data_IF_244697127711
#
_entry.id   IF_244697127711
#
_cell.length_a   1.000
_cell.length_b   1.000
_cell.length_c   1.000
_cell.angle_alpha   90.00
_cell.angle_beta   90.00
_cell.angle_gamma   90.00
#
_symmetry.space_group_name_H-M   'P 1'
#
loop_
_entity.id
_entity.type
_entity.pdbx_description
1 polymer ?
#
# COMPACT_ATOMS: atom_id res chain seq x y z
N UNK A 1 -25.42 20.26 -47.15
CA UNK A 1 -24.80 20.79 -45.94
C UNK A 1 -23.69 19.33 -45.66
N UNK A 2 -22.71 19.13 -45.90
CA UNK A 2 -22.17 18.25 -45.54
C UNK A 2 -21.15 18.27 -44.08
N UNK A 3 -21.78 17.36 -43.61
CA UNK A 3 -21.17 16.72 -42.29
C UNK A 3 -19.44 15.96 -42.44
N UNK A 4 -18.68 16.63 -42.31
CA UNK A 4 -17.31 15.62 -42.77
C UNK A 4 -16.88 15.08 -41.66
N UNK A 5 -17.44 13.59 -41.60
CA UNK A 5 -16.93 12.71 -40.27
C UNK A 5 -15.30 12.79 -40.64
N UNK A 6 -14.76 13.17 -39.56
CA UNK A 6 -13.10 13.33 -39.47
C UNK A 6 -12.74 11.51 -39.41
N UNK A 7 -12.21 10.83 -40.42
CA UNK A 7 -11.62 9.66 -40.21
C UNK A 7 -10.11 9.53 -39.62
N UNK A 8 -9.90 9.75 -38.02
CA UNK A 8 -8.83 9.40 -37.42
C UNK A 8 -8.04 8.41 -37.80
N UNK A 9 -6.98 9.05 -38.11
CA UNK A 9 -5.88 8.09 -38.80
C UNK A 9 -5.41 6.89 -37.72
N UNK A 10 -5.62 6.00 -38.14
CA UNK A 10 -5.54 4.72 -36.41
C UNK A 10 -4.04 4.64 -36.45
N UNK A 11 -3.01 4.87 -37.30
CA UNK A 11 -1.48 5.32 -37.50
C UNK A 11 -1.14 5.95 -36.39
N UNK A 12 -1.92 7.54 -36.08
CA UNK A 12 -1.85 8.30 -35.01
C UNK A 12 -1.97 8.13 -34.11
N UNK A 13 -3.31 6.78 -33.66
CA UNK A 13 -3.98 6.54 -32.84
C UNK A 13 -2.96 5.51 -31.69
N UNK A 14 -2.30 4.47 -32.88
CA UNK A 14 -1.21 3.44 -32.15
C UNK A 14 0.14 4.16 -31.74
N UNK A 15 0.57 5.38 -32.27
CA UNK A 15 1.69 6.48 -31.96
C UNK A 15 1.71 6.75 -30.68
N UNK A 16 0.52 7.46 -30.26
CA UNK A 16 0.13 8.20 -29.45
C UNK A 16 0.01 7.62 -28.35
N UNK A 17 -0.67 6.15 -28.82
CA UNK A 17 -0.91 4.95 -27.56
C UNK A 17 0.34 4.47 -27.13
N UNK A 18 1.45 3.92 -27.98
CA UNK A 18 2.96 3.55 -28.12
C UNK A 18 3.64 4.76 -27.67
N UNK A 19 3.54 5.90 -27.76
CA UNK A 19 4.13 7.13 -27.30
C UNK A 19 3.54 7.43 -25.36
N UNK A 20 2.44 7.07 -25.55
CA UNK A 20 2.27 6.88 -23.35
C UNK A 20 2.62 5.80 -23.12
N UNK A 21 2.47 4.42 -23.65
CA UNK A 21 3.15 3.42 -23.14
C UNK A 21 4.26 3.52 -22.45
N UNK A 22 5.20 3.85 -23.82
CA UNK A 22 6.61 4.18 -23.47
C UNK A 22 6.80 5.34 -22.49
N UNK A 23 6.53 6.41 -22.57
CA UNK A 23 6.39 7.55 -21.39
C UNK A 23 5.75 6.79 -19.77
N UNK A 24 4.92 5.79 -19.95
CA UNK A 24 4.91 4.97 -18.78
C UNK A 24 6.25 4.48 -18.59
N UNK A 25 6.32 3.78 -19.41
CA UNK A 25 7.58 2.48 -19.23
C UNK A 25 8.82 3.44 -18.81
N UNK A 26 9.45 4.34 -19.28
CA UNK A 26 10.37 5.36 -18.79
C UNK A 26 10.25 6.17 -17.39
N UNK A 27 8.98 6.39 -16.98
CA UNK A 27 8.82 6.85 -15.59
C UNK A 27 8.33 5.54 -14.74
N UNK A 28 9.68 4.94 -15.03
CA UNK A 28 9.84 3.98 -13.53
C UNK A 28 9.65 4.46 -12.49
N UNK A 29 8.36 4.55 -11.22
CA UNK A 29 8.51 4.86 -10.42
C UNK A 29 9.86 4.43 -9.23
N UNK A 30 10.71 5.70 -8.90
CA UNK A 30 11.83 4.77 -8.37
C UNK A 30 11.32 4.18 -7.09
N UNK A 31 12.38 2.68 -7.06
CA UNK A 31 11.72 2.30 -6.31
C UNK A 31 11.56 2.10 -4.87
N UNK A 32 10.40 1.97 -4.64
CA UNK A 32 9.88 2.96 -2.78
C UNK A 32 9.92 1.39 -1.77
N UNK A 33 11.00 2.12 -0.90
CA UNK A 33 10.85 0.89 0.08
C UNK A 33 9.51 1.12 0.90
N UNK A 34 9.02 0.18 0.63
CA UNK A 34 7.44 0.01 1.94
C UNK A 34 7.57 -0.92 2.73
N UNK A 35 7.23 -0.57 4.35
CA UNK A 35 6.66 -1.46 5.54
C UNK A 35 5.35 -2.02 4.98
N UNK A 36 4.83 -3.29 5.25
CA UNK A 36 3.48 -3.60 5.19
C UNK A 36 2.84 -4.24 6.66
N UNK A 37 2.36 -3.32 7.04
CA UNK A 37 1.53 -4.31 8.13
C UNK A 37 -0.18 -4.61 8.29
N UNK A 38 -0.36 -5.78 8.84
CA UNK A 38 -1.26 -6.77 8.93
C UNK A 38 -1.40 -7.64 10.09
N UNK A 39 -2.61 -7.99 10.39
CA UNK A 39 -2.87 -8.86 11.36
C UNK A 39 -2.25 -10.30 11.01
N UNK A 40 -1.49 -11.10 11.69
CA UNK A 40 -1.06 -12.22 11.50
C UNK A 40 -1.92 -13.28 10.96
N UNK A 41 -3.46 -13.33 11.25
CA UNK A 41 -4.24 -14.18 10.80
C UNK A 41 -4.66 -14.05 9.30
N UNK A 42 -4.32 -12.66 9.01
CA UNK A 42 -4.57 -12.28 7.25
C UNK A 42 -3.22 -12.80 6.43
N UNK A 43 -2.25 -13.80 7.47
CA UNK A 43 -0.74 -13.95 6.24
C UNK A 43 -1.52 -14.81 5.08
N UNK A 44 -2.53 -15.16 5.24
CA UNK A 44 -2.02 -16.11 3.30
C UNK A 44 -2.81 -15.34 2.40
N UNK A 45 -3.41 -13.96 2.97
CA UNK A 45 -3.83 -13.29 1.64
C UNK A 45 -3.23 -12.46 1.55
N UNK A 46 -2.34 -11.88 2.39
CA UNK A 46 -1.23 -10.86 2.34
C UNK A 46 -0.36 -11.76 1.46
N UNK A 47 0.39 -12.68 1.18
CA UNK A 47 1.25 -13.57 0.89
C UNK A 47 0.74 -13.86 -0.55
N UNK A 48 -0.42 -14.00 -0.97
CA UNK A 48 -1.18 -13.94 -2.07
C UNK A 48 -1.09 -12.79 -2.89
N UNK A 49 -1.72 -11.63 -2.00
CA UNK A 49 -1.07 -10.12 -2.88
C UNK A 49 0.08 -9.72 -2.77
N UNK A 50 1.21 -10.40 -2.39
CA UNK A 50 2.92 -10.39 -2.43
C UNK A 50 2.92 -10.60 -3.53
N UNK A 51 2.53 -12.08 -3.49
CA UNK A 51 2.95 -12.76 -5.01
C UNK A 51 2.32 -11.81 -6.32
N UNK A 52 1.34 -11.39 -6.36
CA UNK A 52 0.76 -10.16 -7.05
C UNK A 52 1.88 -9.21 -7.57
N UNK A 53 2.23 -8.58 -6.46
CA UNK A 53 3.39 -7.29 -6.62
C UNK A 53 4.42 -7.36 -6.91
N UNK A 54 5.24 -8.85 -6.91
CA UNK A 54 6.32 -9.17 -6.73
C UNK A 54 6.57 -9.32 -8.23
N UNK A 55 5.33 -9.87 -9.29
CA UNK A 55 5.46 -9.99 -10.26
C UNK A 55 5.63 -8.29 -11.16
N UNK A 56 5.38 -7.67 -10.42
CA UNK A 56 5.42 -6.11 -11.01
C UNK A 56 6.28 -5.38 -10.33
N UNK A 57 7.45 -6.04 -9.99
CA UNK A 57 8.53 -5.12 -9.87
C UNK A 57 8.91 -4.40 -8.83
N UNK A 58 7.61 -4.31 -7.40
CA UNK A 58 7.58 -3.28 -6.44
C UNK A 58 8.32 -4.50 -4.73
N UNK A 59 9.47 -3.92 -4.76
CA UNK A 59 10.76 -4.38 -3.38
C UNK A 59 9.49 -3.98 -1.87
N UNK A 60 8.65 -4.73 -2.13
CA UNK A 60 8.22 -4.37 -1.05
C UNK A 60 8.52 -5.63 0.04
N UNK A 61 8.82 -5.03 1.11
CA UNK A 61 9.58 -5.32 2.35
C UNK A 61 8.60 -5.53 3.04
N UNK A 62 8.61 -7.74 3.77
CA UNK A 62 7.77 -8.07 4.93
C UNK A 62 8.93 -8.60 5.41
N UNK A 63 8.95 -7.75 6.94
CA UNK A 63 9.25 -8.81 7.96
C UNK A 63 8.40 -9.42 8.55
N UNK A 64 8.42 -10.24 7.90
CA UNK A 64 7.23 -11.87 8.94
C UNK A 64 7.95 -11.70 10.73
N UNK A 65 7.52 -10.90 10.85
CA UNK A 65 7.05 -10.89 12.66
C UNK A 65 5.65 -11.36 12.80
N UNK A 66 5.18 -12.44 12.15
CA UNK A 66 4.00 -13.14 12.45
C UNK A 66 4.51 -13.62 14.03
N UNK A 67 4.59 -12.65 14.89
CA UNK A 67 4.62 -12.50 16.21
C UNK A 67 3.79 -13.21 17.32
N UNK A 68 3.64 -14.59 17.50
CA UNK A 68 3.03 -15.60 18.25
C UNK A 68 3.07 -14.78 19.81
N UNK A 69 3.79 -13.98 19.66
CA UNK A 69 3.98 -13.20 21.43
C UNK A 69 2.54 -12.02 21.19
N UNK A 70 2.28 -11.59 22.93
CA UNK A 70 1.19 -10.28 22.95
C UNK A 70 1.95 -9.19 23.12
N UNK A 71 0.97 -8.93 22.36
CA UNK A 71 1.35 -7.16 22.67
C UNK A 71 2.04 -6.62 23.69
N UNK A 72 0.95 -7.08 24.90
CA UNK A 72 1.24 -6.71 26.40
C UNK A 72 2.94 -7.56 27.12
N UNK A 73 3.38 -8.29 26.19
CA UNK A 73 4.61 -9.23 26.54
C UNK A 73 5.83 -8.46 26.75
N UNK A 74 6.87 -9.02 28.21
CA UNK A 74 8.51 -8.22 28.21
C UNK A 74 8.40 -8.61 27.17
N UNK A 75 8.61 -9.06 26.01
CA UNK A 75 9.50 -8.96 25.07
C UNK A 75 8.64 -7.46 23.60
N UNK A 76 7.71 -7.21 24.08
CA UNK A 76 7.17 -6.51 23.43
C UNK A 76 8.19 -5.19 22.79
N UNK A 77 8.78 -4.87 24.21
CA UNK A 77 9.53 -2.93 23.86
C UNK A 77 11.10 -3.71 22.63
N UNK A 78 11.43 -4.58 22.85
CA UNK A 78 12.25 -5.20 21.88
C UNK A 78 11.87 -5.47 20.38
N UNK A 79 10.63 -6.14 20.44
CA UNK A 79 9.82 -6.32 18.82
C UNK A 79 9.86 -4.84 18.65
N UNK A 80 9.06 -3.87 19.45
CA UNK A 80 8.77 -2.47 18.91
C UNK A 80 10.00 -1.89 18.38
N UNK A 81 10.96 -1.94 19.23
CA UNK A 81 12.49 -1.08 18.17
C UNK A 81 12.49 -1.80 17.02
N UNK A 82 12.63 -3.21 16.72
CA UNK A 82 13.00 -3.97 15.62
C UNK A 82 12.05 -3.42 14.66
N UNK A 83 10.50 -3.23 14.81
CA UNK A 83 9.66 -2.95 13.96
C UNK A 83 9.80 -1.36 13.46
N UNK A 84 9.99 -0.48 14.49
CA UNK A 84 10.14 0.83 14.51
C UNK A 84 11.16 1.36 13.63
N UNK A 85 12.54 0.36 13.56
CA UNK A 85 13.96 0.74 12.75
C UNK A 85 13.26 0.20 11.05
N UNK A 86 12.22 -0.52 10.59
CA UNK A 86 12.07 -0.93 9.78
C UNK A 86 10.64 0.12 9.13
N UNK A 87 10.51 0.64 9.87
CA UNK A 87 9.57 2.07 9.53
C UNK A 87 9.94 3.09 9.11
N UNK A 88 11.22 3.24 9.64
CA UNK A 88 12.20 4.10 9.88
C UNK A 88 12.72 4.16 7.98
N UNK A 89 13.20 2.96 7.96
CA UNK A 89 13.96 2.32 6.36
C UNK A 89 12.36 2.61 5.57
N UNK A 90 11.41 2.88 5.70
CA UNK A 90 10.58 2.86 4.54
C UNK A 90 10.08 4.30 4.43
N UNK A 91 9.33 4.46 3.24
CA UNK A 91 8.87 5.51 2.86
C UNK A 91 7.62 5.72 3.11
N UNK A 92 7.13 4.44 3.11
CA UNK A 92 5.34 3.86 3.04
C UNK A 92 5.04 3.42 3.89
N UNK A 93 3.95 3.08 4.81
CA UNK A 93 3.89 2.39 5.29
C UNK A 93 2.33 1.74 4.86
N UNK A 94 1.94 0.66 4.41
CA UNK A 94 0.80 0.33 3.87
C UNK A 94 0.39 -0.46 5.39
N UNK A 95 -1.37 -0.39 5.31
CA UNK A 95 -1.96 -1.17 6.48
C UNK A 95 -2.86 -2.13 5.22
N UNK A 96 -2.53 -3.40 5.54
CA UNK A 96 -3.69 -4.45 4.95
C UNK A 96 -4.39 -4.40 5.97
N UNK A 97 -6.16 -3.99 5.62
CA UNK A 97 -7.25 -4.21 6.51
C UNK A 97 -8.30 -5.05 6.00
N UNK A 98 -8.44 -6.08 6.90
CA UNK A 98 -9.65 -6.78 7.08
C UNK A 98 -10.72 -6.53 7.57
N UNK A 99 -11.53 -7.63 8.00
CA UNK A 99 -12.80 -7.65 9.16
C UNK A 99 -12.24 -7.54 10.39
N UNK A 100 -11.04 -8.56 10.81
CA UNK A 100 -10.40 -8.58 11.96
C UNK A 100 -9.36 -7.40 12.47
N UNK A 101 -8.80 -6.80 11.39
CA UNK A 101 -7.78 -5.90 12.08
C UNK A 101 -7.94 -4.88 13.20
N UNK A 102 -9.13 -4.13 13.46
CA UNK A 102 -9.61 -3.57 14.48
C UNK A 102 -9.88 -4.02 15.74
N UNK A 103 -8.96 -5.30 16.09
CA UNK A 103 -8.68 -6.02 17.21
C UNK A 103 -7.40 -6.03 17.39
N UNK A 104 -6.98 -5.90 16.32
CA UNK A 104 -4.89 -6.24 16.74
C UNK A 104 -4.32 -4.65 17.05
N UNK A 105 -3.73 -4.85 18.42
CA UNK A 105 -3.25 -4.00 18.73
C UNK A 105 -1.72 -3.19 18.45
N UNK A 106 -1.19 -4.66 17.34
CA UNK A 106 0.14 -4.63 16.62
C UNK A 106 -0.26 -3.41 15.35
N UNK A 107 -1.59 -3.79 14.72
CA UNK A 107 -1.44 -2.99 13.61
C UNK A 107 -1.99 -1.72 13.86
N UNK A 108 -2.54 -1.46 15.28
CA UNK A 108 -3.07 0.17 15.42
C UNK A 108 -1.42 0.94 16.42
N UNK A 109 -0.25 0.12 17.17
CA UNK A 109 0.61 1.32 17.55
C UNK A 109 1.65 1.16 16.42
N UNK A 110 1.35 0.06 14.99
CA UNK A 110 2.45 0.32 13.98
C UNK A 110 1.85 1.82 12.83
N UNK A 111 0.63 1.52 13.18
CA UNK A 111 -0.01 2.76 12.15
C UNK A 111 0.50 4.47 12.88
N UNK A 112 0.55 4.55 14.31
CA UNK A 112 0.61 5.33 15.28
C UNK A 112 1.77 5.54 14.78
N UNK A 113 2.70 4.51 14.92
CA UNK A 113 3.89 4.97 15.08
C UNK A 113 4.61 5.53 13.76
N UNK A 114 3.59 4.71 12.46
CA UNK A 114 4.30 5.49 11.19
C UNK A 114 3.91 6.78 10.85
N UNK A 115 3.11 7.51 11.42
CA UNK A 115 2.33 9.04 11.48
C UNK A 115 3.11 9.65 12.32
N UNK A 116 3.79 8.99 13.52
CA UNK A 116 4.49 9.90 14.05
C UNK A 116 5.97 10.09 13.65
N UNK A 117 6.12 8.97 12.84
CA UNK A 117 7.58 8.98 12.14
C UNK A 117 7.63 10.16 10.74
N UNK A 118 6.84 10.62 10.41
CA UNK A 118 6.85 11.33 9.05
C UNK A 118 6.44 10.43 8.27
N UNK A 119 6.15 8.82 8.10
CA UNK A 119 5.35 8.02 6.84
C UNK A 119 4.51 8.04 5.78
N UNK A 120 4.66 8.04 5.14
CA UNK A 120 2.81 8.28 4.13
C UNK A 120 2.25 6.96 5.09
N UNK A 121 0.85 7.03 5.21
CA UNK A 121 0.06 5.77 5.44
C UNK A 121 -0.93 5.55 4.49
N UNK A 122 -1.22 4.47 4.22
CA UNK A 122 -2.23 3.61 3.36
C UNK A 122 -3.16 2.75 3.84
N UNK A 123 -4.20 2.61 3.86
CA UNK A 123 -5.03 1.40 4.33
C UNK A 123 -5.28 0.87 2.81
N UNK A 124 -5.26 -0.23 2.49
CA UNK A 124 -5.66 -1.39 0.95
C UNK A 124 -6.55 -2.46 2.16
N UNK A 125 -7.35 -2.87 1.41
CA UNK A 125 -8.11 -4.30 1.25
C UNK A 125 -8.24 -5.25 0.09
N UNK A 126 -8.78 -6.22 0.38
CA UNK A 126 -8.66 -7.46 -0.46
C UNK A 126 -10.33 -6.93 -1.51
N UNK A 127 -10.38 -7.08 -2.69
CA UNK A 127 -11.32 -7.24 -3.50
C UNK A 127 -12.44 -5.61 -3.43
N UNK A 128 -13.63 -5.90 -4.31
CA UNK A 128 -14.03 -4.70 -4.37
C UNK A 128 -14.65 -3.69 -3.25
N UNK A 129 -15.16 -4.36 -2.84
CA UNK A 129 -15.47 -4.05 -1.16
C UNK A 129 -14.83 -3.64 -0.27
N UNK A 130 -14.61 -2.80 0.78
CA UNK A 130 -14.19 -2.43 1.93
C UNK A 130 -14.74 -3.07 3.16
N UNK A 131 -13.81 -3.99 3.73
CA UNK A 131 -14.32 -4.95 5.11
C UNK A 131 -15.79 -3.60 6.14
N UNK A 132 -16.67 -4.28 6.49
CA UNK A 132 -17.83 -3.98 7.25
C UNK A 132 -17.14 -3.07 8.49
N UNK A 133 -16.00 -3.77 9.16
CA UNK A 133 -15.43 -3.23 10.53
C UNK A 133 -14.26 -2.65 9.78
N UNK A 134 -14.29 -1.23 10.05
CA UNK A 134 -12.57 -0.32 9.85
C UNK A 134 -12.51 -0.28 11.25
N UNK A 135 -11.19 -0.55 11.66
CA UNK A 135 -10.37 0.46 12.58
C UNK A 135 -10.83 1.59 12.67
N UNK A 136 -10.29 2.04 13.97
CA UNK A 136 -11.01 3.89 14.66
C UNK A 136 -9.47 4.63 14.10
N UNK A 137 -8.29 4.32 13.96
CA UNK A 137 -7.12 4.72 12.93
C UNK A 137 -7.27 5.14 11.98
N UNK A 138 -8.31 4.82 10.98
CA UNK A 138 -8.50 4.94 9.92
C UNK A 138 -9.14 6.61 9.96
N UNK A 139 -10.78 6.74 10.71
CA UNK A 139 -11.20 7.89 11.01
C UNK A 139 -10.23 9.01 11.47
N UNK A 140 -9.35 8.59 12.67
CA UNK A 140 -8.55 9.46 13.73
C UNK A 140 -7.71 10.27 12.62
N UNK A 141 -7.27 9.78 11.69
CA UNK A 141 -6.01 10.40 10.94
C UNK A 141 -6.75 10.64 9.47
N UNK A 142 -7.52 10.13 8.89
CA UNK A 142 -8.53 10.99 7.88
C UNK A 142 -7.65 10.17 6.64
N UNK A 143 -7.53 8.04 7.02
CA UNK A 143 -6.79 7.76 6.02
C UNK A 143 -7.61 7.11 4.83
N UNK A 144 -6.59 7.29 3.50
CA UNK A 144 -7.39 6.40 2.01
C UNK A 144 -7.47 4.88 2.69
N UNK A 145 -8.79 4.25 2.34
CA UNK A 145 -8.52 3.50 2.16
C UNK A 145 -8.95 2.48 0.79
N UNK A 146 -8.28 2.00 0.08
CA UNK A 146 -8.14 1.47 -1.60
C UNK A 146 -8.06 0.05 -1.54
N UNK A 147 -8.43 -0.40 -2.64
CA UNK A 147 -8.57 -1.69 -2.89
C UNK A 147 -7.23 -2.16 -3.29
N UNK A 148 -6.92 -3.37 -3.21
CA UNK A 148 -5.86 -4.35 -3.57
C UNK A 148 -5.59 -4.33 -5.35
N UNK A 149 -5.10 -3.12 -6.08
CA UNK A 149 -5.27 -3.12 -7.33
C UNK A 149 -3.55 -2.75 -7.54
N UNK A 150 -2.72 -3.25 -8.04
CA UNK A 150 -1.79 -2.57 -8.85
C UNK A 150 -1.83 -0.84 -9.22
N UNK A 151 -2.70 -0.42 -10.12
CA UNK A 151 -2.21 0.67 -10.86
C UNK A 151 -2.64 1.77 -9.61
N UNK A 152 -3.87 1.52 -8.32
CA UNK A 152 -4.66 2.17 -7.10
C UNK A 152 -3.59 2.12 -6.25
N UNK A 153 -2.78 1.24 -6.24
CA UNK A 153 -1.34 0.93 -4.78
C UNK A 153 -0.45 1.57 -5.46
N UNK A 154 -0.11 1.32 -6.80
CA UNK A 154 1.07 2.38 -6.93
C UNK A 154 0.87 4.38 -6.93
N UNK A 155 -0.15 4.50 -7.47
CA UNK A 155 -0.66 5.33 -7.44
C UNK A 155 -0.66 6.07 -6.04
N UNK A 156 -1.18 5.43 -5.02
CA UNK A 156 -1.57 5.66 -3.34
C UNK A 156 -0.40 5.88 -2.95
N UNK A 157 0.93 4.80 -3.40
CA UNK A 157 2.09 4.73 -2.58
C UNK A 157 2.85 5.87 -3.11
N UNK A 158 2.39 6.72 -4.34
CA UNK A 158 3.30 7.37 -4.45
C UNK A 158 2.89 9.25 -4.60
N UNK A 159 1.90 9.17 -4.46
CA UNK A 159 0.81 10.01 -3.41
C UNK A 159 1.28 10.30 -2.22
N UNK A 160 1.28 8.88 -1.33
CA UNK A 160 1.45 9.22 0.09
C UNK A 160 3.31 9.27 0.13
N UNK A 161 4.27 9.00 -0.85
CA UNK A 161 5.10 8.84 -0.86
C UNK A 161 5.28 10.51 -0.52
N UNK A 162 4.99 11.71 -1.35
CA UNK A 162 5.09 13.00 -1.52
C UNK A 162 4.72 13.44 -0.40
N UNK A 163 3.40 13.49 0.11
CA UNK A 163 2.41 14.30 1.41
C UNK A 163 3.24 13.84 2.72
N UNK A 164 4.91 13.43 2.96
CA UNK A 164 5.62 12.82 4.12
C UNK A 164 5.44 14.15 4.69
N UNK A 165 5.32 14.72 5.89
CA UNK A 165 5.38 15.78 6.71
C UNK A 165 7.11 15.53 7.41
#
# INVERSE_FOLDING_TARGET
MGGGGGSYDTRIIDRLSKVAQNAFEDAQPDKRNVFISFDHRDVNDVNLLRGQAKNENSDLEFNDYSLKEPFDSERAEYIKSGIRERIRQASVTVIYISNITHESKWVDWEVRESIALGKGVICVHKGEKPPDKKPGFIKEFDLKLIPWKHHELSLAIEEAAKERK
#
